data_IF_948201989877
#
_entry.id   IF_948201989877
#
_cell.length_a   1.000
_cell.length_b   1.000
_cell.length_c   1.000
_cell.angle_alpha   90.00
_cell.angle_beta   90.00
_cell.angle_gamma   90.00
#
_symmetry.space_group_name_H-M   'P 1'
#
loop_
_entity.id
_entity.type
_entity.pdbx_description
1 polymer ?
#
# COMPACT_ATOMS: atom_id res chain seq x y z
N UNK A 1 -19.98 44.69 -24.06
CA UNK A 1 -19.81 45.93 -24.70
C UNK A 1 -18.73 46.08 -26.07
N UNK A 2 -17.90 45.02 -26.36
CA UNK A 2 -16.93 45.53 -27.63
C UNK A 2 -17.65 44.79 -28.45
N UNK A 3 -18.28 44.07 -28.56
CA UNK A 3 -19.50 43.83 -29.80
C UNK A 3 -20.62 45.15 -30.09
N UNK A 4 -20.91 45.11 -29.23
CA UNK A 4 -21.82 46.30 -29.45
C UNK A 4 -21.19 47.53 -30.17
N UNK A 5 -19.75 48.03 -29.23
CA UNK A 5 -19.20 49.21 -29.60
C UNK A 5 -18.57 48.88 -31.35
N UNK A 6 -18.30 47.78 -31.40
CA UNK A 6 -18.14 47.59 -32.94
C UNK A 6 -19.34 47.92 -33.68
N UNK A 7 -20.38 47.67 -33.23
CA UNK A 7 -21.87 48.17 -34.50
C UNK A 7 -22.32 49.22 -34.29
N UNK A 8 -20.99 49.94 -33.52
CA UNK A 8 -21.76 51.61 -33.88
C UNK A 8 -22.11 52.22 -32.24
N UNK A 9 -22.44 51.32 -31.68
CA UNK A 9 -23.86 52.04 -30.98
C UNK A 9 -22.78 52.76 -29.61
N UNK A 10 -23.45 53.92 -29.38
CA UNK A 10 -22.95 55.24 -28.51
C UNK A 10 -22.85 54.27 -26.68
N UNK A 11 -21.94 54.58 -26.51
CA UNK A 11 -21.74 54.95 -24.80
C UNK A 11 -22.70 54.31 -23.93
N UNK A 12 -23.72 55.50 -23.79
CA UNK A 12 -24.83 55.26 -22.88
C UNK A 12 -25.59 54.58 -23.92
N UNK A 13 -26.08 53.82 -24.66
CA UNK A 13 -26.85 52.76 -25.30
C UNK A 13 -26.09 51.27 -24.62
N UNK A 14 -24.75 51.61 -24.91
CA UNK A 14 -24.41 50.24 -24.54
C UNK A 14 -24.22 49.97 -23.05
N UNK A 15 -24.31 51.33 -22.33
CA UNK A 15 -24.05 51.23 -20.81
C UNK A 15 -25.45 50.88 -19.95
N UNK A 16 -26.42 51.03 -20.90
CA UNK A 16 -28.10 50.55 -20.45
C UNK A 16 -28.19 48.91 -20.55
N UNK A 17 -27.96 48.89 -22.03
CA UNK A 17 -27.73 47.33 -22.38
C UNK A 17 -27.36 46.24 -21.76
N UNK A 18 -25.88 46.64 -21.12
CA UNK A 18 -25.38 45.70 -20.16
C UNK A 18 -25.46 46.08 -18.97
N UNK A 19 -26.37 46.87 -18.57
CA UNK A 19 -26.89 47.17 -17.10
C UNK A 19 -25.36 47.57 -16.28
N UNK A 20 -24.48 48.38 -16.52
CA UNK A 20 -23.37 48.87 -16.25
C UNK A 20 -22.88 50.63 -16.28
N UNK A 21 -22.25 51.37 -15.50
CA UNK A 21 -21.73 52.70 -15.82
C UNK A 21 -21.02 52.60 -17.15
N UNK A 22 -20.81 54.21 -17.52
CA UNK A 22 -20.56 54.20 -18.68
C UNK A 22 -19.34 54.79 -18.75
N UNK A 23 -18.63 54.51 -17.40
CA UNK A 23 -16.94 54.75 -17.15
C UNK A 23 -16.41 53.48 -17.32
N UNK A 24 -16.91 52.57 -17.08
CA UNK A 24 -16.31 50.83 -17.28
C UNK A 24 -16.95 50.56 -18.75
N UNK A 25 -17.85 51.08 -19.24
CA UNK A 25 -18.20 51.09 -21.07
C UNK A 25 -17.01 51.44 -22.11
N UNK A 26 -16.20 52.70 -21.12
CA UNK A 26 -14.95 53.91 -21.23
C UNK A 26 -13.73 52.90 -21.38
N UNK A 27 -14.12 52.15 -20.16
CA UNK A 27 -12.52 51.95 -20.02
C UNK A 27 -12.01 50.65 -20.50
N UNK A 28 -13.32 49.27 -20.36
CA UNK A 28 -13.36 48.06 -21.74
C UNK A 28 -13.16 48.48 -22.93
N UNK A 29 -13.73 49.91 -23.39
CA UNK A 29 -13.46 49.77 -24.83
C UNK A 29 -12.04 50.96 -24.77
N UNK A 30 -11.18 51.66 -24.23
CA UNK A 30 -10.39 52.00 -23.85
C UNK A 30 -9.27 50.72 -23.65
N UNK A 31 -9.17 50.05 -22.90
CA UNK A 31 -8.23 48.80 -22.61
C UNK A 31 -8.56 48.40 -24.23
N UNK A 32 -9.59 47.61 -24.76
CA UNK A 32 -9.50 46.64 -25.86
C UNK A 32 -8.78 47.86 -26.80
N UNK A 33 -8.79 49.29 -27.19
CA UNK A 33 -7.61 49.76 -28.50
C UNK A 33 -6.36 49.83 -27.85
N UNK A 34 -5.97 50.03 -26.50
CA UNK A 34 -4.69 49.47 -26.23
C UNK A 34 -3.73 47.93 -26.17
N UNK A 35 -4.84 47.01 -25.77
CA UNK A 35 -4.24 45.67 -25.51
C UNK A 35 -4.61 44.82 -26.54
N UNK A 36 -6.00 45.11 -27.68
CA UNK A 36 -6.60 44.19 -28.47
C UNK A 36 -7.40 42.66 -27.61
N UNK A 37 -7.26 41.36 -27.40
CA UNK A 37 -8.10 40.71 -27.06
C UNK A 37 -7.46 40.35 -25.66
N UNK A 38 -6.38 40.37 -25.40
CA UNK A 38 -5.68 40.11 -24.18
C UNK A 38 -6.09 41.21 -22.83
N UNK A 39 -7.12 42.41 -23.01
CA UNK A 39 -7.68 42.78 -22.07
C UNK A 39 -9.07 42.19 -21.52
N UNK A 40 -9.26 41.21 -21.95
CA UNK A 40 -10.42 39.81 -21.86
C UNK A 40 -10.01 39.09 -20.74
N UNK A 41 -8.67 39.12 -20.90
CA UNK A 41 -7.81 38.10 -20.14
C UNK A 41 -8.37 38.71 -18.50
N UNK A 42 -8.57 37.40 -17.32
CA UNK A 42 -9.25 37.86 -16.11
C UNK A 42 -7.67 38.54 -15.46
N UNK A 43 -7.93 39.97 -15.29
CA UNK A 43 -6.99 40.43 -13.88
C UNK A 43 -7.34 39.99 -12.61
N UNK A 44 -6.98 39.14 -11.89
CA UNK A 44 -6.81 38.57 -11.16
C UNK A 44 -6.01 39.93 -9.67
N UNK A 45 -6.77 40.26 -9.20
CA UNK A 45 -6.60 40.77 -8.01
C UNK A 45 -5.46 40.09 -7.52
N UNK A 46 -4.35 40.40 -7.00
CA UNK A 46 -3.86 39.87 -6.21
C UNK A 46 -4.04 39.98 -4.66
N UNK A 47 -3.83 38.69 -4.08
CA UNK A 47 -4.68 38.38 -3.36
C UNK A 47 -3.85 38.78 -1.51
N UNK A 48 -4.26 38.53 -0.87
CA UNK A 48 -3.56 38.73 0.89
C UNK A 48 -1.90 38.78 0.67
N UNK A 49 -1.06 40.16 0.57
CA UNK A 49 0.51 39.43 0.57
C UNK A 49 0.21 38.45 1.73
N UNK A 50 1.42 37.31 0.99
CA UNK A 50 1.74 36.16 2.28
C UNK A 50 2.80 37.10 3.28
N UNK A 51 2.49 36.26 4.61
CA UNK A 51 3.08 36.92 5.20
C UNK A 51 4.21 36.10 5.99
N UNK A 52 4.61 35.39 4.86
CA UNK A 52 5.97 34.30 5.57
C UNK A 52 6.77 34.49 3.61
N UNK A 53 8.07 34.95 4.19
CA UNK A 53 8.62 34.84 2.38
C UNK A 53 9.40 33.18 2.64
N UNK A 54 10.14 33.27 1.42
CA UNK A 54 10.66 32.38 0.99
C UNK A 54 11.27 31.01 1.29
N UNK A 55 12.44 32.17 2.25
CA UNK A 55 13.33 31.16 3.29
C UNK A 55 12.22 30.70 4.88
N UNK A 56 11.46 31.56 5.02
CA UNK A 56 10.51 31.21 5.87
C UNK A 56 9.94 30.16 5.92
N UNK A 57 8.84 29.93 4.70
CA UNK A 57 8.53 28.81 4.00
C UNK A 57 9.60 27.65 4.00
N UNK A 58 10.92 27.53 3.71
CA UNK A 58 11.80 26.76 3.63
C UNK A 58 12.08 26.10 4.92
N UNK A 59 12.12 26.35 6.03
CA UNK A 59 12.95 26.65 7.28
C UNK A 59 11.38 26.13 7.56
N UNK A 60 10.27 26.58 7.76
CA UNK A 60 9.31 25.19 8.25
C UNK A 60 9.19 24.23 7.06
N UNK A 61 9.70 23.49 6.28
CA UNK A 61 9.16 22.43 5.85
C UNK A 61 10.58 21.50 5.65
N UNK A 62 11.84 22.06 6.10
CA UNK A 62 12.45 21.72 6.96
C UNK A 62 12.77 20.87 8.27
N UNK A 63 12.08 21.68 8.63
CA UNK A 63 11.57 21.33 10.35
C UNK A 63 9.87 20.35 10.41
N UNK A 64 9.32 20.37 9.17
CA UNK A 64 8.05 19.69 9.49
C UNK A 64 9.11 18.32 8.89
N UNK A 65 9.71 17.91 8.34
CA UNK A 65 10.05 16.94 7.51
C UNK A 65 11.20 16.61 8.08
N UNK A 66 11.65 17.19 9.27
CA UNK A 66 13.01 16.55 9.80
C UNK A 66 11.92 16.02 11.16
N UNK A 67 12.52 14.76 11.79
CA UNK A 67 12.15 14.34 13.19
C UNK A 67 12.10 15.09 14.09
N UNK A 68 11.14 15.56 15.13
CA UNK A 68 10.72 15.98 16.37
C UNK A 68 12.32 15.90 17.21
N UNK A 69 13.08 14.65 17.30
CA UNK A 69 14.03 14.25 18.60
C UNK A 69 15.12 14.89 18.04
N UNK A 70 15.38 15.23 16.62
CA UNK A 70 16.52 16.22 16.29
C UNK A 70 16.66 17.31 16.49
N UNK A 71 15.62 18.05 17.16
CA UNK A 71 15.16 18.91 17.96
C UNK A 71 15.37 19.28 19.30
N UNK A 72 15.51 17.90 20.18
CA UNK A 72 15.36 17.80 21.41
C UNK A 72 13.83 17.75 21.85
N UNK A 73 12.96 17.10 21.00
CA UNK A 73 11.06 17.35 20.86
C UNK A 73 11.02 15.59 21.87
N UNK A 74 10.52 15.66 22.67
CA UNK A 74 10.26 13.90 23.12
C UNK A 74 8.93 13.16 22.23
N UNK A 75 9.22 13.31 21.37
CA UNK A 75 8.09 12.88 20.17
C UNK A 75 8.49 12.82 18.71
N UNK A 76 8.18 11.40 18.27
CA UNK A 76 8.97 11.20 16.96
C UNK A 76 8.00 11.18 15.43
N UNK A 77 7.07 12.32 15.88
CA UNK A 77 6.42 12.75 14.53
C UNK A 77 5.59 13.97 14.97
N UNK A 78 5.65 14.99 13.95
CA UNK A 78 4.97 16.85 14.52
C UNK A 78 3.09 16.03 14.16
N UNK A 79 2.31 16.49 15.21
CA UNK A 79 1.36 16.76 14.60
C UNK A 79 1.30 18.62 14.55
N UNK A 80 0.04 18.93 13.62
CA UNK A 80 0.24 20.55 13.02
C UNK A 80 0.35 21.32 14.67
N UNK A 81 -0.65 21.17 15.57
CA UNK A 81 -0.37 21.65 16.55
C UNK A 81 0.74 21.96 17.30
N UNK A 82 1.93 20.97 17.20
CA UNK A 82 3.31 20.29 17.68
C UNK A 82 4.18 21.10 17.16
N UNK A 83 4.01 20.97 15.57
CA UNK A 83 5.16 22.15 14.62
C UNK A 83 4.91 23.11 14.91
N UNK A 84 3.35 24.19 14.96
CA UNK A 84 2.97 25.60 15.16
C UNK A 84 3.46 26.05 16.43
N UNK A 85 3.63 25.48 17.98
CA UNK A 85 3.88 25.37 18.83
C UNK A 85 5.69 25.55 18.93
N UNK A 86 6.39 25.11 18.28
CA UNK A 86 7.49 24.88 18.02
C UNK A 86 8.27 25.69 17.17
N UNK A 87 7.47 25.72 16.37
CA UNK A 87 7.75 27.14 15.40
C UNK A 87 7.69 28.67 15.98
N UNK A 88 7.43 29.15 17.16
CA UNK A 88 6.67 30.42 17.86
C UNK A 88 7.74 30.11 18.73
N UNK A 89 9.05 29.43 19.06
CA UNK A 89 9.30 29.15 20.20
C UNK A 89 11.08 29.09 19.51
N UNK A 90 11.00 29.03 18.31
CA UNK A 90 12.53 28.73 17.78
C UNK A 90 13.36 29.92 18.24
N UNK A 91 14.75 29.58 19.16
CA UNK A 91 15.51 30.96 19.43
C UNK A 91 16.05 31.48 17.97
N UNK A 92 16.01 33.45 17.41
CA UNK A 92 16.51 33.57 16.89
C UNK A 92 15.74 33.34 15.30
N UNK A 93 14.41 32.99 15.04
CA UNK A 93 13.25 32.62 14.44
C UNK A 93 12.24 32.21 14.68
N UNK A 94 11.50 32.96 14.88
CA UNK A 94 10.42 32.63 15.41
C UNK A 94 8.99 32.87 14.25
N UNK A 95 8.38 32.42 13.82
CA UNK A 95 7.23 31.70 13.05
C UNK A 95 5.69 32.00 13.40
N UNK A 96 5.43 32.97 13.12
CA UNK A 96 4.13 33.15 13.63
C UNK A 96 2.97 32.59 12.82
N UNK A 97 2.35 31.60 12.71
CA UNK A 97 1.28 30.94 11.80
C UNK A 97 0.45 29.97 12.15
N UNK A 98 -0.43 30.10 11.67
CA UNK A 98 -1.93 29.21 12.00
C UNK A 98 -1.83 27.62 12.10
N UNK A 99 -2.42 27.28 12.62
CA UNK A 99 -2.63 25.69 12.35
C UNK A 99 -3.19 25.28 10.64
N UNK A 100 -4.13 25.89 10.41
CA UNK A 100 -4.67 25.57 8.71
C UNK A 100 -3.21 26.62 7.85
N UNK A 101 -2.48 27.68 8.32
CA UNK A 101 -2.38 28.16 7.00
C UNK A 101 -1.20 27.76 6.90
N UNK A 102 -0.38 26.66 8.40
CA UNK A 102 0.38 25.54 8.24
C UNK A 102 -0.09 24.46 7.38
N UNK A 103 -0.59 24.35 7.60
CA UNK A 103 -1.64 23.01 6.65
C UNK A 103 -1.76 23.39 4.94
N UNK A 104 -1.86 23.84 4.80
CA UNK A 104 -2.13 24.77 3.10
C UNK A 104 -0.73 25.12 2.91
N UNK A 105 0.32 25.71 3.63
CA UNK A 105 1.49 25.95 3.23
C UNK A 105 2.26 24.25 2.88
N UNK A 106 2.37 23.29 3.91
CA UNK A 106 3.08 21.79 3.59
C UNK A 106 2.15 21.49 2.27
N UNK A 107 0.58 21.38 1.83
CA UNK A 107 0.25 21.09 1.13
C UNK A 107 1.24 21.43 -0.30
N UNK A 108 0.87 22.77 -0.03
CA UNK A 108 1.25 23.86 -1.47
C UNK A 108 2.74 23.64 -2.06
N UNK A 109 3.57 23.36 -1.13
CA UNK A 109 4.62 22.31 -1.03
C UNK A 109 5.00 21.22 -1.28
N UNK A 110 4.38 20.08 -1.43
CA UNK A 110 4.14 19.05 -1.88
C UNK A 110 4.67 18.19 -0.28
N UNK A 111 4.39 18.31 0.72
CA UNK A 111 4.49 17.88 1.71
C UNK A 111 3.09 17.40 2.30
N UNK A 112 2.72 16.15 2.56
CA UNK A 112 2.05 15.49 2.95
C UNK A 112 2.09 14.61 4.41
N UNK A 113 1.05 14.42 4.79
CA UNK A 113 0.80 13.63 5.92
C UNK A 113 0.68 11.83 5.53
N UNK A 114 1.56 11.45 5.47
CA UNK A 114 2.24 9.88 4.93
C UNK A 114 2.70 8.84 6.22
N UNK A 115 2.16 7.87 5.86
CA UNK A 115 2.15 6.60 6.55
C UNK A 115 3.78 5.95 6.44
N UNK A 116 4.46 5.87 7.40
CA UNK A 116 5.90 5.72 7.29
C UNK A 116 6.16 4.23 6.88
N UNK A 117 6.86 4.07 5.66
CA UNK A 117 7.05 2.78 5.39
C UNK A 117 8.29 1.83 5.78
N UNK A 118 7.92 1.23 5.98
CA UNK A 118 9.17 -0.23 6.72
C UNK A 118 9.69 -1.23 5.36
N UNK A 119 11.12 -0.97 5.53
CA UNK A 119 11.65 -2.34 4.69
C UNK A 119 12.06 -3.38 5.44
N UNK A 120 12.55 -4.15 4.90
CA UNK A 120 13.28 -5.54 5.56
C UNK A 120 14.55 -5.96 4.47
N UNK A 121 15.52 -5.61 4.95
CA UNK A 121 16.77 -6.24 4.89
C UNK A 121 17.16 -7.58 5.02
N UNK A 122 17.31 -8.54 3.91
CA UNK A 122 17.29 -9.66 4.12
C UNK A 122 19.08 -10.04 4.39
N UNK A 123 19.36 -10.58 5.13
CA UNK A 123 21.10 -10.99 6.29
C UNK A 123 21.44 -12.52 5.31
N UNK A 124 20.77 -12.71 4.31
CA UNK A 124 20.80 -14.02 4.22
C UNK A 124 21.69 -14.10 2.95
N UNK A 125 23.32 -14.76 3.18
CA UNK A 125 24.16 -14.69 2.09
C UNK A 125 23.77 -15.18 0.93
N UNK A 126 22.68 -16.47 0.78
CA UNK A 126 22.02 -16.85 -0.39
C UNK A 126 21.15 -15.88 -1.10
N UNK A 127 21.09 -14.29 -0.67
CA UNK A 127 20.13 -13.92 -1.19
C UNK A 127 19.53 -14.04 -2.41
N UNK A 128 20.58 -13.77 -3.68
CA UNK A 128 20.67 -13.42 -4.79
C UNK A 128 20.31 -14.91 -5.46
N UNK A 129 21.24 -15.94 -5.22
CA UNK A 129 20.97 -17.19 -5.62
C UNK A 129 19.47 -17.66 -5.20
N UNK A 130 19.21 -17.53 -4.31
CA UNK A 130 17.86 -18.01 -4.01
C UNK A 130 16.60 -17.22 -4.60
N UNK A 131 16.86 -15.77 -4.97
CA UNK A 131 15.89 -15.55 -6.41
C UNK A 131 16.23 -15.81 -7.47
N UNK A 132 17.46 -15.93 -7.69
CA UNK A 132 17.47 -16.43 -9.28
C UNK A 132 16.31 -17.84 -9.55
N UNK A 133 16.89 -18.58 -8.06
CA UNK A 133 16.21 -20.09 -8.24
C UNK A 133 14.83 -20.12 -8.21
N UNK A 134 14.04 -18.49 -7.65
CA UNK A 134 12.79 -18.89 -7.36
C UNK A 134 12.17 -18.18 -8.98
N UNK A 135 13.13 -17.31 -9.52
CA UNK A 135 12.41 -16.70 -10.43
C UNK A 135 12.71 -17.82 -11.92
N UNK A 136 13.79 -18.43 -12.02
CA UNK A 136 14.13 -19.33 -12.91
C UNK A 136 13.16 -20.37 -12.96
N UNK A 137 12.76 -21.18 -12.19
CA UNK A 137 11.63 -22.07 -11.91
C UNK A 137 10.13 -21.88 -12.10
N UNK A 138 9.93 -20.50 -11.75
CA UNK A 138 8.12 -19.54 -12.00
C UNK A 138 8.44 -19.14 -13.82
N UNK A 139 9.45 -19.38 -14.08
CA UNK A 139 9.77 -18.76 -15.34
C UNK A 139 9.67 -19.80 -16.51
N UNK A 140 10.36 -21.22 -16.16
CA UNK A 140 10.12 -22.34 -16.69
C UNK A 140 10.21 -23.49 -16.55
N UNK A 141 9.24 -23.64 -15.51
CA UNK A 141 8.41 -24.80 -15.25
C UNK A 141 6.97 -24.29 -14.11
N UNK A 142 6.29 -23.26 -15.46
CA UNK A 142 5.56 -22.87 -14.09
C UNK A 142 3.75 -23.71 -13.91
N UNK A 143 3.59 -24.62 -14.59
CA UNK A 143 2.89 -25.72 -14.00
C UNK A 143 3.68 -26.90 -13.72
N UNK A 144 4.27 -27.04 -12.47
CA UNK A 144 5.26 -27.58 -11.50
C UNK A 144 5.54 -26.73 -10.62
N UNK A 145 5.75 -24.89 -10.38
CA UNK A 145 5.89 -24.41 -9.51
C UNK A 145 4.28 -24.62 -8.35
N UNK A 146 4.62 -24.65 -7.46
CA UNK A 146 4.16 -24.48 -6.15
C UNK A 146 4.40 -23.43 -4.73
N UNK A 147 3.40 -23.08 -4.34
CA UNK A 147 4.27 -22.30 -3.44
C UNK A 147 2.89 -23.02 -2.02
N UNK A 148 3.98 -22.76 -0.36
CA UNK A 148 2.94 -23.01 0.51
C UNK A 148 3.67 -22.05 1.83
N UNK A 149 2.63 -22.26 2.69
CA UNK A 149 2.90 -21.39 3.70
C UNK A 149 1.85 -21.06 4.86
N UNK A 150 2.17 -20.62 6.03
CA UNK A 150 1.40 -21.09 6.93
C UNK A 150 0.51 -19.40 7.52
N UNK A 151 -0.28 -19.56 7.38
CA UNK A 151 -1.23 -17.99 7.22
C UNK A 151 -1.90 -18.02 8.43
N UNK A 152 -1.79 -17.41 9.75
CA UNK A 152 -2.05 -17.18 11.03
C UNK A 152 -0.98 -16.30 11.89
N UNK A 153 -1.62 -16.24 13.49
CA UNK A 153 -2.45 -17.37 13.99
C UNK A 153 -3.78 -17.05 14.16
N UNK A 154 -4.70 -17.70 13.55
CA UNK A 154 -6.29 -17.05 13.35
C UNK A 154 -6.71 -17.66 14.48
N UNK A 155 -6.94 -16.70 15.82
CA UNK A 155 -8.40 -16.84 16.82
C UNK A 155 -9.69 -16.44 16.55
N UNK A 156 -9.89 -16.66 17.25
CA UNK A 156 -11.96 -16.64 17.53
C UNK A 156 -11.86 -15.32 18.17
N UNK A 157 -12.32 -14.35 17.98
CA UNK A 157 -12.68 -12.65 18.46
C UNK A 157 -13.14 -11.95 16.76
N UNK A 158 -13.95 -10.95 17.65
CA UNK A 158 -14.50 -9.58 16.45
C UNK A 158 -13.10 -9.06 15.71
N UNK A 159 -13.31 -9.52 14.61
CA UNK A 159 -11.96 -8.48 13.49
C UNK A 159 -12.32 -7.30 13.01
N UNK A 160 -12.05 -6.32 13.72
CA UNK A 160 -12.46 -5.09 12.38
C UNK A 160 -11.77 -4.77 11.42
N UNK A 161 -12.55 -4.19 10.30
CA UNK A 161 -12.06 -4.35 8.85
C UNK A 161 -12.78 -2.71 8.16
N UNK A 162 -12.43 -2.91 7.25
CA UNK A 162 -13.19 -1.95 6.53
C UNK A 162 -14.65 -2.36 5.49
N UNK A 163 -15.61 -1.64 5.58
CA UNK A 163 -16.77 -2.31 4.24
C UNK A 163 -17.78 -0.61 3.92
N UNK A 164 -18.77 -0.81 3.35
CA UNK A 164 -19.57 0.31 2.89
C UNK A 164 -20.77 0.07 4.07
N UNK A 165 -20.99 1.57 4.21
CA UNK A 165 -21.90 1.61 5.00
C UNK A 165 -22.80 3.22 5.25
N UNK A 166 -23.21 3.80 6.01
CA UNK A 166 -23.82 4.84 5.81
C UNK A 166 -22.99 5.88 6.12
N UNK A 167 -23.23 7.47 6.55
CA UNK A 167 -22.21 8.48 6.50
C UNK A 167 -22.41 7.88 7.55
N UNK A 168 -21.53 8.56 8.68
CA UNK A 168 -21.41 8.41 10.19
C UNK A 168 -22.06 6.75 10.98
N UNK A 169 -22.43 5.96 10.02
CA UNK A 169 -23.35 4.73 10.54
C UNK A 169 -22.51 3.53 9.95
N UNK A 170 -21.00 3.22 11.39
CA UNK A 170 -20.26 2.33 10.64
C UNK A 170 -20.49 0.61 11.53
N UNK A 171 -20.63 -0.46 10.93
CA UNK A 171 -20.68 -1.30 11.26
C UNK A 171 -19.59 -1.64 12.75
N UNK A 172 -20.30 -2.34 13.70
CA UNK A 172 -19.82 -2.08 14.68
C UNK A 172 -19.84 -3.64 15.95
N UNK A 173 -18.58 -4.37 15.80
CA UNK A 173 -18.00 -5.35 16.22
C UNK A 173 -18.10 -5.36 17.62
N UNK A 174 -18.38 -6.55 18.47
CA UNK A 174 -17.66 -6.09 20.29
C UNK A 174 -16.64 -5.69 20.38
N UNK A 175 -16.16 -5.36 21.19
CA UNK A 175 -14.56 -5.33 21.47
C UNK A 175 -13.97 -6.39 22.28
N UNK A 176 -15.10 -7.20 23.13
CA UNK A 176 -14.96 -7.44 24.74
C UNK A 176 -14.94 -9.28 23.70
N UNK A 177 -14.06 -10.02 24.16
CA UNK A 177 -13.81 -11.49 23.84
C UNK A 177 -13.04 -12.07 24.58
N UNK A 178 -13.21 -13.40 24.62
CA UNK A 178 -12.91 -14.04 25.56
C UNK A 178 -11.39 -14.97 24.74
N UNK A 179 -10.11 -15.28 25.20
CA UNK A 179 -9.42 -16.48 24.17
C UNK A 179 -9.90 -17.83 24.53
N UNK A 180 -10.94 -18.20 24.45
CA UNK A 180 -10.98 -19.62 25.25
C UNK A 180 -10.82 -20.72 23.88
N UNK A 181 -10.70 -20.11 22.74
CA UNK A 181 -10.81 -21.14 21.46
C UNK A 181 -9.11 -21.32 21.06
N UNK A 182 -8.62 -20.90 21.63
CA UNK A 182 -7.33 -20.67 20.71
C UNK A 182 -6.83 -20.43 19.84
N UNK A 183 -5.56 -21.03 19.41
CA UNK A 183 -5.13 -20.29 17.74
C UNK A 183 -5.58 -21.78 16.61
N UNK A 184 -5.22 -21.24 15.03
CA UNK A 184 -5.23 -22.34 14.48
C UNK A 184 -4.27 -21.44 13.46
N UNK A 185 -3.62 -22.33 12.38
CA UNK A 185 -2.96 -22.08 11.60
C UNK A 185 -3.56 -22.76 9.84
N UNK A 186 -3.47 -21.68 8.86
CA UNK A 186 -4.10 -22.32 7.62
C UNK A 186 -2.68 -23.17 7.35
N UNK A 187 -2.68 -24.21 6.75
CA UNK A 187 -1.66 -24.89 6.22
C UNK A 187 -1.56 -24.23 4.50
N UNK A 188 -1.46 -23.40 3.97
CA UNK A 188 -1.97 -22.74 2.51
C UNK A 188 -0.95 -23.66 1.63
N UNK A 189 -1.59 -24.17 0.30
CA UNK A 189 -0.84 -24.77 -0.76
C UNK A 189 -1.26 -23.57 -2.35
N UNK A 190 -0.38 -23.32 -3.08
CA UNK A 190 -1.00 -22.68 -4.24
C UNK A 190 -0.50 -23.74 -5.09
N UNK A 191 -0.82 -23.85 -6.36
CA UNK A 191 -0.36 -24.07 -7.41
C UNK A 191 -0.42 -22.93 -8.29
N UNK A 192 0.60 -22.54 -9.14
CA UNK A 192 1.29 -21.28 -9.87
C UNK A 192 0.66 -21.40 -11.00
N UNK A 193 1.05 -22.54 -11.66
CA UNK A 193 0.52 -22.90 -12.95
C UNK A 193 -1.47 -23.27 -13.31
N UNK A 194 -1.64 -23.77 -12.66
CA UNK A 194 -3.53 -23.86 -11.98
C UNK A 194 -3.99 -22.81 -11.44
N UNK A 195 -3.62 -21.87 -11.18
CA UNK A 195 -3.66 -20.55 -10.03
C UNK A 195 -4.80 -20.95 -9.37
N UNK A 196 -4.39 -22.28 -8.50
CA UNK A 196 -5.11 -23.02 -7.72
C UNK A 196 -4.98 -22.82 -6.11
N UNK A 197 -6.01 -22.41 -5.30
CA UNK A 197 -5.34 -21.99 -3.90
C UNK A 197 -5.98 -22.95 -3.29
N UNK A 198 -5.26 -24.34 -2.22
CA UNK A 198 -6.13 -24.50 -1.18
C UNK A 198 -5.92 -25.14 0.10
N UNK A 199 -5.86 -25.68 0.73
CA UNK A 199 -5.20 -25.58 2.54
C UNK A 199 -5.76 -25.99 3.78
N UNK A 200 -5.67 -26.51 5.05
CA UNK A 200 -6.06 -26.78 6.23
C UNK A 200 -5.92 -26.22 7.28
N UNK A 201 -6.80 -26.15 8.22
CA UNK A 201 -6.60 -25.46 9.61
C UNK A 201 -6.04 -26.01 10.49
N UNK A 202 -4.85 -26.22 11.30
CA UNK A 202 -4.08 -26.74 11.73
C UNK A 202 -4.11 -26.30 13.28
N UNK A 203 -3.86 -27.01 14.52
CA UNK A 203 -3.68 -26.13 15.89
C UNK A 203 -1.99 -25.47 15.83
N UNK A 204 -1.06 -26.51 15.26
CA UNK A 204 -0.06 -25.90 15.17
C UNK A 204 0.80 -26.17 14.06
N UNK A 205 2.07 -25.10 13.83
CA UNK A 205 2.79 -25.15 12.88
C UNK A 205 3.60 -26.30 13.03
N UNK A 206 4.21 -27.05 12.83
CA UNK A 206 5.77 -28.00 12.28
C UNK A 206 6.02 -29.00 11.40
N UNK A 207 6.99 -29.64 11.49
CA UNK A 207 7.04 -30.30 10.01
C UNK A 207 6.25 -31.82 10.01
N UNK A 208 5.80 -31.79 10.58
CA UNK A 208 4.71 -32.93 10.72
C UNK A 208 3.51 -32.55 9.84
N UNK A 209 2.62 -31.11 9.99
CA UNK A 209 1.81 -30.33 9.67
C UNK A 209 2.42 -29.93 7.95
N UNK A 210 3.60 -29.53 7.78
CA UNK A 210 4.42 -28.91 6.70
C UNK A 210 4.37 -30.29 5.67
N UNK A 211 4.76 -31.77 6.00
CA UNK A 211 5.11 -33.14 5.58
C UNK A 211 3.99 -33.30 4.92
N UNK A 212 2.44 -33.12 5.63
CA UNK A 212 1.02 -32.94 5.37
C UNK A 212 0.72 -32.62 3.94
N UNK A 213 1.01 -31.12 3.68
CA UNK A 213 1.12 -29.99 3.01
C UNK A 213 1.75 -30.58 1.74
N UNK A 214 3.18 -30.49 1.68
CA UNK A 214 3.78 -31.15 0.54
C UNK A 214 3.49 -32.71 -0.12
N UNK A 215 3.05 -33.79 0.48
CA UNK A 215 2.56 -34.52 0.48
C UNK A 215 1.11 -34.23 -0.41
N UNK A 216 -0.03 -33.20 0.39
CA UNK A 216 -0.89 -32.61 -0.85
C UNK A 216 -0.45 -32.49 -2.03
N UNK A 217 0.51 -31.40 -2.10
CA UNK A 217 1.14 -30.83 -3.34
C UNK A 217 1.72 -31.72 -4.28
N UNK A 218 2.51 -32.75 -3.91
CA UNK A 218 2.64 -34.20 -4.57
C UNK A 218 1.73 -34.81 -5.09
N UNK A 219 0.53 -34.92 -4.72
CA UNK A 219 -0.72 -35.64 -5.20
C UNK A 219 -1.20 -34.88 -6.39
N UNK A 220 -1.37 -33.65 -6.35
CA UNK A 220 -1.90 -32.54 -7.33
C UNK A 220 -0.70 -32.92 -8.39
N UNK A 221 -0.27 -33.68 -8.77
CA UNK A 221 0.79 -33.69 -9.78
C UNK A 221 1.36 -35.48 -9.84
N UNK A 222 0.36 -36.15 -10.02
CA UNK A 222 1.17 -37.55 -9.49
C UNK A 222 1.98 -38.36 -10.59
N UNK A 223 1.76 -37.52 -11.66
CA UNK A 223 2.76 -37.77 -12.77
C UNK A 223 4.46 -38.97 -12.45
N UNK A 224 5.07 -38.26 -11.19
CA UNK A 224 6.16 -38.91 -11.17
C UNK A 224 7.45 -37.56 -11.57
N UNK A 225 6.85 -37.06 -12.61
CA UNK A 225 7.96 -35.70 -12.90
C UNK A 225 8.19 -34.80 -11.74
N UNK A 226 9.38 -33.86 -11.89
CA UNK A 226 9.53 -32.79 -10.89
C UNK A 226 9.21 -31.75 -10.76
N UNK A 227 8.55 -31.76 -9.61
CA UNK A 227 7.78 -30.82 -8.72
C UNK A 227 8.58 -29.83 -7.97
N UNK A 228 8.72 -28.21 -8.51
CA UNK A 228 9.45 -27.46 -7.39
C UNK A 228 8.45 -26.75 -6.00
N UNK A 229 8.84 -26.60 -4.91
CA UNK A 229 7.87 -26.06 -3.98
C UNK A 229 8.80 -24.63 -3.42
N UNK A 230 8.33 -23.43 -3.29
CA UNK A 230 8.49 -22.49 -2.87
C UNK A 230 8.13 -21.91 -1.58
N UNK A 231 8.97 -22.08 -0.56
CA UNK A 231 8.85 -21.87 0.75
C UNK A 231 9.30 -21.08 1.79
N UNK A 232 9.26 -20.86 3.11
CA UNK A 232 10.27 -19.74 3.66
C UNK A 232 11.10 -20.64 4.39
N UNK A 233 11.45 -20.09 4.99
CA UNK A 233 13.36 -20.65 5.42
C UNK A 233 12.86 -20.99 7.39
N UNK A 234 11.74 -21.29 7.73
CA UNK A 234 11.37 -21.98 9.20
C UNK A 234 12.09 -23.34 9.47
N UNK A 235 12.65 -23.16 10.55
CA UNK A 235 12.99 -23.91 10.48
C UNK A 235 12.23 -26.04 10.90
N UNK A 236 11.04 -26.09 10.96
CA UNK A 236 10.85 -26.68 10.55
C UNK A 236 10.18 -27.61 9.11
N UNK A 237 10.10 -26.58 7.90
CA UNK A 237 10.56 -26.55 6.62
C UNK A 237 11.95 -27.40 6.45
N UNK A 238 12.72 -27.59 7.12
CA UNK A 238 14.51 -28.13 7.11
C UNK A 238 14.67 -29.07 7.72
N UNK A 239 13.71 -29.47 8.38
CA UNK A 239 13.87 -31.28 8.60
C UNK A 239 14.44 -32.15 8.13
N UNK A 240 15.33 -33.06 8.66
CA UNK A 240 15.82 -33.89 8.04
C UNK A 240 15.02 -34.98 7.06
N UNK A 241 13.35 -34.84 7.63
CA UNK A 241 12.16 -35.92 7.32
C UNK A 241 11.75 -35.13 6.13
N UNK A 242 11.56 -34.07 6.12
CA UNK A 242 11.35 -33.39 4.90
C UNK A 242 12.08 -33.61 3.75
N UNK A 243 13.72 -32.80 4.20
CA UNK A 243 14.49 -32.92 3.14
C UNK A 243 13.84 -34.65 2.65
N UNK A 244 14.14 -35.82 3.16
CA UNK A 244 14.38 -37.26 3.08
C UNK A 244 13.27 -37.47 1.87
N UNK A 245 11.90 -37.35 2.61
CA UNK A 245 11.03 -37.13 2.00
C UNK A 245 10.67 -36.69 0.11
N UNK A 246 11.36 -35.24 0.34
CA UNK A 246 11.17 -34.57 -0.77
C UNK A 246 12.35 -34.72 -1.67
N UNK A 247 14.00 -35.24 -1.51
CA UNK A 247 14.62 -36.30 -2.12
C UNK A 247 13.33 -37.35 -2.73
N UNK A 248 13.08 -38.29 -1.90
CA UNK A 248 12.45 -39.41 -2.43
C UNK A 248 11.39 -39.02 -4.04
N UNK A 249 10.56 -38.21 -3.32
CA UNK A 249 9.77 -37.91 -4.52
C UNK A 249 10.05 -36.73 -5.41
N UNK A 250 11.16 -36.41 -5.70
CA UNK A 250 11.38 -35.64 -6.80
C UNK A 250 10.98 -34.48 -6.47
N UNK A 251 10.70 -33.57 -5.30
CA UNK A 251 10.18 -31.99 -4.71
C UNK A 251 11.27 -31.88 -4.53
N UNK A 252 11.87 -30.62 -5.21
CA UNK A 252 12.69 -29.65 -4.94
C UNK A 252 12.45 -28.99 -4.08
N UNK A 253 12.59 -28.32 -3.10
CA UNK A 253 12.36 -27.27 -1.98
C UNK A 253 13.39 -25.45 -2.64
N UNK A 254 12.78 -24.92 -2.67
CA UNK A 254 13.00 -23.68 -3.11
C UNK A 254 13.36 -22.55 -2.07
N UNK A 255 13.81 -22.31 -1.01
CA UNK A 255 13.50 -21.86 -0.05
C UNK A 255 13.76 -20.12 -0.08
N UNK A 256 12.94 -19.51 0.16
CA UNK A 256 12.85 -17.97 -0.14
C UNK A 256 13.65 -17.44 0.39
N UNK A 257 14.78 -16.01 0.61
CA UNK A 257 15.71 -15.53 1.38
C UNK A 257 15.16 -15.43 2.74
N UNK A 258 15.73 -15.61 3.91
CA UNK A 258 15.67 -14.74 5.19
C UNK A 258 14.90 -12.88 4.95
N UNK A 259 13.84 -12.93 5.41
CA UNK A 259 12.88 -11.75 5.48
C UNK A 259 12.38 -11.35 4.49
N UNK A 260 12.62 -12.07 3.64
CA UNK A 260 12.07 -11.88 2.00
C UNK A 260 10.82 -12.90 1.45
N UNK A 261 9.62 -12.81 2.48
CA UNK A 261 7.82 -13.85 2.46
C UNK A 261 7.46 -12.94 1.40
N UNK A 262 7.86 -11.94 1.27
CA UNK A 262 6.66 -11.21 -0.56
C UNK A 262 7.69 -12.49 -1.89
N UNK A 263 8.85 -12.99 -1.90
CA UNK A 263 9.69 -13.93 -2.61
C UNK A 263 8.79 -15.13 -2.82
N UNK A 264 7.83 -15.72 -2.30
CA UNK A 264 6.67 -16.37 -2.02
C UNK A 264 5.41 -16.00 -2.73
N UNK A 265 4.86 -16.81 -4.08
CA UNK A 265 3.55 -16.10 -4.58
C UNK A 265 2.36 -16.32 -3.90
N UNK A 266 2.49 -17.45 -2.64
CA UNK A 266 0.90 -17.51 -2.09
C UNK A 266 1.16 -16.39 -1.09
N UNK A 267 1.94 -15.29 -0.59
CA UNK A 267 1.76 -14.21 -0.01
C UNK A 267 0.68 -13.25 -0.41
N UNK A 268 0.50 -13.17 -2.16
CA UNK A 268 -0.74 -12.28 -2.85
C UNK A 268 -1.80 -12.99 -2.57
N UNK A 269 -2.22 -14.33 -2.16
CA UNK A 269 -3.62 -15.04 -1.76
C UNK A 269 -3.71 -14.72 -0.52
N UNK A 270 -2.54 -14.64 0.19
CA UNK A 270 -2.94 -14.30 1.83
C UNK A 270 -3.75 -12.83 2.42
N UNK A 271 -3.18 -11.78 1.52
CA UNK A 271 -3.58 -10.59 2.03
C UNK A 271 -5.27 -10.75 1.68
N UNK A 272 -6.04 -11.03 0.51
CA UNK A 272 -7.14 -11.06 0.09
C UNK A 272 -7.88 -11.86 1.18
N UNK A 273 -7.04 -13.45 1.62
CA UNK A 273 -8.12 -14.23 2.45
C UNK A 273 -8.22 -13.20 3.25
N UNK A 274 -7.58 -13.10 4.00
CA UNK A 274 -7.29 -12.00 5.75
C UNK A 274 -8.25 -11.33 5.19
N UNK A 275 -8.05 -9.60 4.58
CA UNK A 275 -9.39 -9.27 3.70
C UNK A 275 -11.21 -9.31 3.53
N UNK A 276 -11.24 -10.53 3.06
CA UNK A 276 -12.17 -10.56 2.60
C UNK A 276 -13.40 -12.02 3.25
N UNK A 277 -12.19 -12.59 4.15
CA UNK A 277 -12.61 -13.76 5.34
C UNK A 277 -12.34 -13.29 6.61
N UNK A 278 -11.66 -12.66 6.86
CA UNK A 278 -11.04 -12.64 8.72
C UNK A 278 -11.78 -11.33 9.15
N UNK A 279 -11.48 -10.51 8.14
CA UNK A 279 -11.95 -8.60 8.56
C UNK A 279 -13.65 -9.28 8.62
N UNK A 280 -13.82 -7.76 9.38
CA UNK A 280 -15.82 -7.43 9.32
C UNK A 280 -16.15 -9.02 10.06
N UNK A 281 -15.15 -9.49 10.99
CA UNK A 281 -15.94 -11.17 11.02
C UNK A 281 -15.76 -10.82 12.33
N UNK A 282 -16.61 -12.01 13.24
CA UNK A 282 -16.55 -12.28 14.66
C UNK A 282 -17.52 -13.73 14.84
N UNK A 283 -16.35 -14.59 14.20
CA UNK A 283 -17.00 -15.80 14.06
C UNK A 283 -17.38 -16.67 15.73
N UNK A 284 -18.36 -17.09 15.58
CA UNK A 284 -18.40 -17.87 17.22
C UNK A 284 -16.95 -19.33 17.52
N UNK A 285 -16.58 -19.94 16.59
CA UNK A 285 -15.78 -20.88 16.88
C UNK A 285 -14.92 -20.90 15.51
N UNK A 286 -13.34 -21.60 15.41
CA UNK A 286 -12.94 -22.15 14.47
C UNK A 286 -13.61 -23.06 13.88
N UNK A 287 -14.72 -24.17 13.98
CA UNK A 287 -15.31 -24.78 12.61
C UNK A 287 -16.03 -23.52 11.93
N UNK A 288 -16.39 -22.76 12.47
CA UNK A 288 -17.32 -21.89 11.35
C UNK A 288 -16.27 -21.18 10.84
N UNK A 289 -15.40 -20.34 11.54
CA UNK A 289 -13.84 -19.88 10.76
C UNK A 289 -13.63 -20.74 9.83
N UNK A 290 -13.08 -22.00 10.07
CA UNK A 290 -13.18 -22.98 8.75
C UNK A 290 -13.40 -23.15 8.06
N UNK A 291 -15.16 -23.62 7.69
CA UNK A 291 -16.11 -23.21 6.83
C UNK A 291 -16.28 -21.97 5.95
N UNK A 292 -15.89 -20.85 6.62
CA UNK A 292 -16.40 -19.88 5.68
C UNK A 292 -14.77 -19.87 5.15
N UNK A 293 -13.44 -19.60 5.57
CA UNK A 293 -12.19 -19.94 4.83
C UNK A 293 -12.23 -21.02 3.62
N UNK A 294 -12.81 -21.89 3.79
CA UNK A 294 -13.10 -23.21 2.91
C UNK A 294 -14.19 -22.88 1.99
N UNK A 295 -15.22 -22.15 2.10
CA UNK A 295 -16.17 -21.11 1.35
C UNK A 295 -15.27 -19.99 0.21
N UNK A 296 -14.44 -19.14 0.73
CA UNK A 296 -13.94 -18.55 0.31
C UNK A 296 -12.79 -18.93 -0.96
N UNK A 297 -11.90 -20.09 -0.17
CA UNK A 297 -11.30 -20.31 -1.31
C UNK A 297 -11.82 -21.41 -2.58
N UNK A 298 -12.86 -21.95 -2.15
CA UNK A 298 -13.29 -22.61 -3.71
C UNK A 298 -14.22 -20.93 -4.49
N UNK A 299 -15.03 -20.29 -3.75
CA UNK A 299 -15.22 -19.15 -4.83
C UNK A 299 -13.86 -18.34 -4.98
N UNK A 300 -12.84 -18.24 -4.93
CA UNK A 300 -11.66 -18.25 -5.55
C UNK A 300 -10.93 -18.91 -7.06
N UNK A 301 -11.09 -20.14 -6.36
CA UNK A 301 -11.03 -20.89 -7.46
C UNK A 301 -12.06 -21.23 -8.44
N UNK A 302 -12.76 -21.18 -8.42
CA UNK A 302 -14.15 -21.13 -9.41
C UNK A 302 -13.76 -19.77 -10.12
N UNK A 303 -13.39 -18.39 -9.73
CA UNK A 303 -12.94 -17.31 -10.29
C UNK A 303 -11.51 -17.43 -10.07
N UNK A 304 -10.61 -18.34 -10.65
CA UNK A 304 -9.32 -18.23 -11.19
C UNK A 304 -8.72 -17.76 -12.02
N UNK A 305 -7.58 -17.26 -12.25
CA UNK A 305 -7.18 -16.52 -13.61
C UNK A 305 -8.18 -15.30 -13.70
N UNK A 306 -8.91 -14.59 -12.93
CA UNK A 306 -9.18 -13.09 -13.06
C UNK A 306 -8.52 -12.02 -13.45
N UNK A 307 -8.40 -11.25 -14.35
CA UNK A 307 -7.65 -10.04 -14.86
C UNK A 307 -6.90 -9.53 -13.19
N UNK A 308 -7.53 -8.59 -12.37
CA UNK A 308 -6.93 -8.22 -11.28
C UNK A 308 -6.40 -9.16 -10.37
N UNK A 309 -6.57 -10.57 -10.24
CA UNK A 309 -5.55 -11.20 -9.69
C UNK A 309 -3.88 -12.02 -10.54
N UNK A 310 -4.23 -11.96 -11.85
CA UNK A 310 -2.95 -11.97 -12.62
C UNK A 310 -2.26 -10.34 -12.96
N UNK A 311 -2.90 -9.53 -12.79
CA UNK A 311 -2.31 -8.33 -12.51
C UNK A 311 -1.64 -7.73 -11.16
N UNK A 312 -1.85 -8.33 -10.26
CA UNK A 312 -1.38 -8.48 -8.42
C UNK A 312 -0.26 -9.36 -8.92
N UNK A 313 0.04 -10.78 -9.46
CA UNK A 313 0.76 -11.65 -9.51
C UNK A 313 1.71 -10.71 -10.39
N UNK A 314 1.46 -10.23 -11.54
CA UNK A 314 2.74 -9.79 -12.51
C UNK A 314 3.36 -8.40 -11.83
N UNK A 315 2.71 -7.85 -10.62
CA UNK A 315 3.35 -6.77 -9.74
C UNK A 315 4.08 -7.02 -9.03
N UNK A 316 3.69 -8.42 -8.49
CA UNK A 316 4.97 -9.20 -7.21
C UNK A 316 5.97 -9.46 -7.89
N UNK A 317 5.93 -10.27 -9.29
CA UNK A 317 6.93 -11.18 -10.11
C UNK A 317 8.05 -9.76 -10.47
N UNK A 318 7.38 -8.65 -10.77
CA UNK A 318 7.97 -7.12 -11.31
C UNK A 318 8.79 -6.94 -10.09
N UNK A 319 8.39 -6.98 -8.93
CA UNK A 319 9.28 -6.30 -7.85
C UNK A 319 10.42 -7.49 -7.30
N UNK A 320 9.69 -8.80 -7.41
CA UNK A 320 10.94 -9.55 -7.15
C UNK A 320 12.44 -9.35 -8.03
N UNK A 321 11.88 -8.98 -9.49
CA UNK A 321 12.62 -8.45 -10.45
C UNK A 321 13.68 -7.03 -10.00
N UNK A 322 12.70 -5.84 -9.93
CA UNK A 322 13.66 -4.77 -9.44
C UNK A 322 13.96 -4.81 -8.19
N UNK A 323 13.97 -6.00 -7.03
CA UNK A 323 14.61 -5.98 -5.84
C UNK A 323 15.95 -6.81 -6.06
N UNK A 324 16.47 -7.48 -7.33
CA UNK A 324 17.59 -8.09 -7.54
C UNK A 324 19.03 -7.06 -7.85
N UNK A 325 19.41 -7.25 -6.76
CA UNK A 325 20.69 -6.24 -6.65
C UNK A 325 20.65 -5.18 -5.76
N UNK A 326 19.75 -4.91 -5.45
CA UNK A 326 19.15 -3.69 -4.60
C UNK A 326 19.13 -3.93 -3.18
N UNK A 327 20.04 -3.66 -2.57
CA UNK A 327 20.19 -3.66 -1.09
C UNK A 327 19.33 -2.37 -0.35
N UNK A 328 18.48 -2.87 0.14
CA UNK A 328 16.90 -1.95 0.95
C UNK A 328 17.58 -1.43 1.75
N UNK A 329 17.40 -0.50 2.47
CA UNK A 329 17.89 0.47 3.54
C UNK A 329 19.24 1.05 3.74
N UNK A 330 20.38 0.96 2.27
CA UNK A 330 21.02 2.12 2.47
C UNK A 330 20.39 3.02 1.86
N UNK A 331 20.23 4.57 2.32
CA UNK A 331 20.25 5.58 2.30
C UNK A 331 21.57 5.94 1.37
N UNK A 332 21.54 6.00 0.38
CA UNK A 332 22.90 6.96 -0.71
C UNK A 332 23.52 7.87 0.84
N UNK A 333 24.57 7.74 1.29
CA UNK A 333 25.49 8.27 1.98
C UNK A 333 25.29 9.53 0.99
N UNK A 334 24.54 10.04 2.32
CA UNK A 334 25.10 12.31 1.09
C UNK A 334 26.41 12.24 1.48
N UNK A 335 26.74 12.74 0.01
CA UNK A 335 28.39 13.03 -0.54
C UNK A 335 28.30 14.17 1.02
N UNK A 336 29.23 13.91 1.53
CA UNK A 336 29.86 15.35 2.78
C UNK A 336 30.27 16.43 1.55
#
# INVERSE_FOLDING_TARGET
>A
MLLASAGGNRVPVIAQLVQADEDTVRDVIHAFNEKGLACLDPRWAGGRPRRLNDDDEDFVIATATTRPVKFGQPFTRWSLRKLVAYLRKVPGRVIRIGREALRCLLARRGVTFQRTKTWKESPDPDREAKLDRIEYVLDRFPDRVFAFDEFGPLGIRPTAGSGWAEQRRPDRLPATYHRTHGVRYFHGCYSVGDDRLWGVNRRKKGAVNTLAALKSIRAARPDGAPIYVILDNLSAHKGADIRRWAKKHKVELCFTPAYASWANPIEAHIGPLRQFTIANSNYPNHTVQTRALHASLRWRNVNARHHDVLAAERKERARIRSEKGIRWGGRPALAA
#
